data_IF_492997084337
#
_entry.id   IF_492997084337
#
_cell.length_a   1.000
_cell.length_b   1.000
_cell.length_c   1.000
_cell.angle_alpha   90.00
_cell.angle_beta   90.00
_cell.angle_gamma   90.00
#
_symmetry.space_group_name_H-M   'P 1'
#
loop_
_entity.id
_entity.type
_entity.pdbx_description
1 polymer ?
#
# COMPACT_ATOMS: atom_id res chain seq x y z
N UNK A 1 18.17 -15.49 -22.92
CA UNK A 1 16.48 -16.47 -22.86
C UNK A 1 16.70 -15.81 -21.04
N UNK A 2 16.02 -15.07 -20.68
CA UNK A 2 16.05 -14.67 -19.06
C UNK A 2 15.24 -16.26 -18.43
N UNK A 3 16.19 -16.63 -17.31
CA UNK A 3 16.05 -17.45 -16.69
C UNK A 3 14.99 -16.71 -15.30
N UNK A 4 13.77 -16.09 -15.58
CA UNK A 4 12.59 -16.58 -14.83
C UNK A 4 11.79 -17.52 -14.88
N UNK A 5 11.71 -18.76 -14.92
CA UNK A 5 11.28 -20.24 -15.59
C UNK A 5 11.13 -20.82 -14.26
N UNK A 6 10.48 -20.18 -12.71
CA UNK A 6 10.29 -20.95 -12.10
C UNK A 6 8.87 -20.09 -11.11
N UNK A 7 7.74 -20.71 -11.29
CA UNK A 7 7.33 -20.11 -10.13
C UNK A 7 7.06 -20.85 -9.09
N UNK A 8 8.17 -20.21 -8.37
CA UNK A 8 8.28 -20.61 -7.11
C UNK A 8 6.62 -20.61 -5.82
N UNK A 9 6.20 -21.54 -5.54
CA UNK A 9 4.86 -21.53 -4.28
C UNK A 9 5.11 -20.46 -3.32
N UNK A 10 4.40 -19.43 -2.78
CA UNK A 10 4.56 -18.57 -1.67
C UNK A 10 4.99 -18.88 -0.45
N UNK A 11 4.36 -20.47 -0.39
CA UNK A 11 4.44 -20.94 0.75
C UNK A 11 5.49 -21.64 1.17
N UNK A 12 6.70 -21.28 0.28
CA UNK A 12 7.94 -22.09 0.50
C UNK A 12 9.11 -20.75 0.75
N UNK A 13 8.17 -19.64 0.77
CA UNK A 13 8.67 -18.17 1.57
C UNK A 13 8.85 -17.90 3.20
N UNK A 14 9.37 -17.19 4.00
CA UNK A 14 9.14 -17.00 4.99
C UNK A 14 7.98 -15.96 5.16
N UNK A 15 7.02 -15.91 6.21
CA UNK A 15 5.97 -15.03 6.78
C UNK A 15 6.37 -13.71 6.35
N UNK A 16 7.84 -13.24 6.55
CA UNK A 16 7.87 -11.92 6.55
C UNK A 16 8.42 -11.22 5.15
N UNK A 17 8.75 -12.36 4.35
CA UNK A 17 8.58 -11.95 3.07
C UNK A 17 7.46 -12.66 1.89
N UNK A 18 6.63 -13.20 2.28
CA UNK A 18 5.13 -13.11 1.97
C UNK A 18 4.57 -12.04 1.88
N UNK A 19 4.57 -11.25 3.23
CA UNK A 19 3.99 -10.63 3.61
C UNK A 19 4.61 -9.05 2.86
N UNK A 20 5.37 -9.00 2.58
CA UNK A 20 6.04 -7.86 1.75
C UNK A 20 5.65 -7.84 0.79
N UNK A 21 5.78 -8.84 0.24
CA UNK A 21 5.68 -9.14 -1.42
C UNK A 21 3.79 -8.78 -1.67
N UNK A 22 2.85 -9.46 -0.77
CA UNK A 22 1.96 -9.23 -0.67
C UNK A 22 1.29 -7.57 -0.37
N UNK A 23 1.98 -6.90 0.47
CA UNK A 23 2.02 -5.67 0.78
C UNK A 23 2.52 -4.58 -0.35
N UNK A 24 3.32 -4.80 -1.22
CA UNK A 24 3.31 -4.59 -2.17
C UNK A 24 3.06 -4.51 -3.61
N UNK A 25 2.05 -5.72 -3.43
CA UNK A 25 1.32 -6.05 -4.70
C UNK A 25 -0.01 -5.47 -4.45
N UNK A 26 -0.10 -5.58 -2.88
CA UNK A 26 -1.35 -4.54 -2.65
C UNK A 26 -1.20 -3.24 -3.06
N UNK A 27 -0.50 -2.29 -2.32
CA UNK A 27 0.21 -1.16 -2.84
C UNK A 27 -0.32 -0.58 -3.92
N UNK A 28 0.77 -1.20 -4.97
CA UNK A 28 0.56 -1.09 -6.57
C UNK A 28 -0.82 -0.74 -7.11
N UNK A 29 -1.64 -1.16 -6.11
CA UNK A 29 -2.87 -0.84 -6.72
C UNK A 29 -4.05 0.37 -6.18
N UNK A 30 -3.26 1.14 -5.17
CA UNK A 30 -3.90 2.52 -4.71
C UNK A 30 -2.87 3.61 -5.05
N UNK A 31 -1.62 3.05 -4.86
CA UNK A 31 -0.41 4.01 -5.32
C UNK A 31 -0.32 4.35 -6.54
N UNK A 32 -1.21 4.41 -7.39
CA UNK A 32 -1.20 4.90 -8.57
C UNK A 32 -0.04 5.60 -9.72
N UNK A 33 0.63 6.77 -8.32
CA UNK A 33 1.52 7.52 -8.88
C UNK A 33 2.92 7.04 -9.08
N UNK A 34 2.82 5.99 -8.73
CA UNK A 34 4.70 5.32 -8.12
C UNK A 34 4.66 4.47 -9.26
N UNK A 35 4.87 4.34 -10.96
CA UNK A 35 4.89 3.62 -11.30
C UNK A 35 5.80 1.97 -11.65
N UNK A 36 6.77 2.40 -10.65
CA UNK A 36 7.82 1.25 -10.24
C UNK A 36 7.21 -0.06 -9.46
N UNK A 37 5.83 0.59 -8.52
CA UNK A 37 5.51 -0.74 -8.10
C UNK A 37 4.10 -1.09 -8.92
N UNK A 38 4.00 -0.80 -10.41
CA UNK A 38 3.00 -1.40 -11.25
C UNK A 38 4.18 -2.58 -11.53
N UNK A 39 5.43 -1.97 -11.86
CA UNK A 39 6.70 -3.16 -12.18
C UNK A 39 6.32 -4.45 -11.27
N UNK A 40 7.01 -4.16 -9.90
CA UNK A 40 7.14 -4.81 -9.25
C UNK A 40 5.58 -5.50 -8.88
N UNK A 41 4.34 -5.18 -9.32
CA UNK A 41 3.27 -6.09 -9.35
C UNK A 41 3.19 -6.97 -10.43
N UNK A 42 3.64 -6.76 -11.41
CA UNK A 42 3.48 -7.55 -12.68
C UNK A 42 4.54 -8.69 -12.36
N UNK A 43 6.04 -8.24 -12.18
CA UNK A 43 6.69 -9.93 -12.09
C UNK A 43 6.27 -10.25 -10.48
N UNK A 44 5.90 -10.01 -9.56
CA UNK A 44 4.97 -11.20 -8.58
C UNK A 44 4.38 -11.91 -9.16
N UNK A 45 2.86 -11.05 -9.91
CA UNK A 45 2.19 -11.79 -10.99
C UNK A 45 2.46 -13.15 -11.93
N UNK A 46 3.36 -12.76 -12.86
CA UNK A 46 4.71 -13.96 -13.01
C UNK A 46 5.01 -15.00 -12.34
N UNK A 47 5.78 -14.37 -11.26
CA UNK A 47 5.93 -15.22 -10.32
C UNK A 47 5.11 -16.02 -9.28
N UNK A 48 4.04 -15.88 -9.02
CA UNK A 48 3.60 -16.04 -7.90
C UNK A 48 1.70 -16.50 -8.23
N UNK A 49 1.36 -16.25 -9.77
CA UNK A 49 0.15 -16.24 -10.28
C UNK A 49 -1.24 -15.17 -9.93
N UNK A 50 -1.76 -15.21 -10.91
CA UNK A 50 -2.49 -14.10 -10.96
C UNK A 50 -3.74 -14.85 -9.77
N UNK A 51 -3.37 -15.81 -8.95
CA UNK A 51 -4.76 -15.63 -7.87
C UNK A 51 -4.29 -15.09 -6.55
N UNK A 52 -3.03 -14.71 -6.45
CA UNK A 52 -2.12 -14.29 -5.22
C UNK A 52 -2.33 -12.80 -5.37
N UNK A 53 -1.95 -12.53 -7.00
CA UNK A 53 -2.27 -11.14 -7.10
C UNK A 53 -3.69 -10.15 -7.04
N UNK A 54 -4.82 -10.94 -7.17
CA UNK A 54 -6.37 -10.63 -6.84
C UNK A 54 -6.21 -10.90 -5.69
N UNK A 55 -6.13 -11.93 -4.76
CA UNK A 55 -6.62 -12.47 -3.48
C UNK A 55 -5.92 -10.63 -2.17
N UNK A 56 -4.66 -10.84 -2.83
CA UNK A 56 -4.12 -9.54 -1.43
C UNK A 56 -4.66 -7.93 -2.47
N UNK A 57 -4.95 -7.95 -3.66
CA UNK A 57 -5.28 -6.44 -4.08
C UNK A 57 -6.54 -6.46 -3.55
N UNK A 58 -7.66 -7.27 -3.90
CA UNK A 58 -8.95 -7.24 -3.28
C UNK A 58 -9.45 -7.70 -1.67
N UNK A 59 -8.14 -8.03 -1.24
CA UNK A 59 -8.03 -8.68 0.31
C UNK A 59 -9.02 -9.24 0.72
N UNK A 60 -9.64 -10.46 -0.43
CA UNK A 60 -10.00 -11.59 -0.41
C UNK A 60 -9.37 -12.49 1.09
N UNK A 61 -10.21 -13.11 1.05
CA UNK A 61 -9.61 -14.32 2.79
C UNK A 61 -7.79 -15.35 2.95
N UNK A 62 -7.69 -15.07 3.39
CA UNK A 62 -6.51 -15.86 2.92
C UNK A 62 -5.19 -14.72 2.43
N UNK A 63 -5.65 -13.06 2.37
CA UNK A 63 -4.82 -12.58 1.87
C UNK A 63 -3.75 -12.41 3.01
N UNK A 64 -2.31 -11.98 2.73
CA UNK A 64 -1.37 -11.43 3.81
C UNK A 64 -0.92 -9.93 3.73
N UNK A 65 -1.78 -9.29 3.26
CA UNK A 65 -1.60 -7.97 3.75
C UNK A 65 -1.87 -7.09 4.93
N UNK A 66 -0.70 -6.32 5.66
CA UNK A 66 -0.23 -6.25 6.67
C UNK A 66 -1.37 -4.76 7.47
N UNK A 67 -1.88 -4.97 8.27
CA UNK A 67 -3.32 -4.70 8.72
C UNK A 67 -3.20 -2.52 8.90
N UNK A 68 -2.21 -2.19 9.44
CA UNK A 68 -1.91 -0.98 9.51
C UNK A 68 -1.56 -0.37 7.75
N UNK A 69 -0.81 -1.02 7.21
CA UNK A 69 -1.35 -0.76 5.61
C UNK A 69 -2.22 -0.79 4.86
N UNK A 70 -3.26 -1.95 5.14
CA UNK A 70 -4.43 -2.09 4.57
C UNK A 70 -5.44 -0.69 5.43
N UNK A 71 -5.25 -0.15 6.82
CA UNK A 71 -5.47 1.09 7.31
C UNK A 71 -5.57 2.25 5.93
N UNK A 72 -3.89 2.76 6.03
CA UNK A 72 -3.70 3.70 5.52
C UNK A 72 -3.71 3.95 4.11
N UNK A 73 -3.60 2.85 3.06
CA UNK A 73 -4.27 2.57 2.00
C UNK A 73 -4.99 2.83 1.41
N UNK A 74 -6.43 2.12 2.15
CA UNK A 74 -7.63 2.20 2.09
C UNK A 74 -8.48 3.50 1.75
N UNK A 75 -9.25 3.92 0.88
CA UNK A 75 -9.64 4.71 0.66
C UNK A 75 -10.97 4.88 1.54
N UNK A 76 -10.60 5.75 2.67
CA UNK A 76 -12.04 5.66 3.84
C UNK A 76 -12.52 7.27 3.78
N UNK A 77 -13.80 7.53 4.12
CA UNK A 77 -13.90 8.98 4.55
C UNK A 77 -13.26 9.25 5.59
N UNK A 78 -12.58 10.45 5.45
CA UNK A 78 -11.99 11.00 6.92
C UNK A 78 -12.90 11.39 7.58
N UNK A 79 -13.28 11.09 8.99
CA UNK A 79 -14.20 11.23 10.01
C UNK A 79 -14.11 12.91 10.23
N UNK A 80 -15.44 13.59 9.92
CA UNK A 80 -15.71 15.21 10.06
C UNK A 80 -14.71 15.69 11.14
N UNK A 81 -14.33 15.10 12.58
CA UNK A 81 -13.38 15.69 13.68
C UNK A 81 -12.41 15.14 13.06
N UNK A 82 -11.42 14.68 12.57
CA UNK A 82 -10.37 14.55 11.87
C UNK A 82 -9.97 16.13 11.28
N UNK A 83 -11.08 15.97 10.05
CA UNK A 83 -10.71 17.10 9.30
C UNK A 83 -11.19 18.64 10.12
N UNK A 84 -11.63 18.51 11.04
CA UNK A 84 -12.26 19.93 11.66
C UNK A 84 -10.81 20.14 12.73
N UNK A 85 -10.25 19.01 13.10
CA UNK A 85 -9.00 19.34 14.08
C UNK A 85 -7.61 19.61 12.96
N UNK A 86 -7.34 19.06 12.03
CA UNK A 86 -6.32 19.27 10.80
C UNK A 86 -6.70 20.82 10.33
N UNK A 87 -7.86 21.28 9.79
CA UNK A 87 -7.94 22.56 9.72
C UNK A 87 -7.90 23.18 10.70
N UNK A 88 -8.05 23.71 11.85
CA UNK A 88 -7.93 23.97 12.97
C UNK A 88 -6.24 24.72 13.56
N UNK A 89 -5.31 23.00 12.62
CA UNK A 89 -4.13 23.00 13.04
C UNK A 89 -3.57 23.55 11.90
N UNK A 90 -4.01 23.79 10.80
CA UNK A 90 -3.18 24.54 9.71
C UNK A 90 -3.70 26.08 10.26
N UNK A 91 -4.84 26.63 10.19
CA UNK A 91 -4.89 28.03 10.78
C UNK A 91 -3.93 28.79 11.84
N UNK A 92 -3.91 27.99 13.20
CA UNK A 92 -3.01 27.90 13.83
C UNK A 92 -1.65 28.14 13.40
N UNK A 93 -0.98 27.26 12.44
CA UNK A 93 0.40 27.21 11.96
C UNK A 93 0.84 28.56 10.92
N UNK A 94 -0.71 28.97 10.52
CA UNK A 94 -0.20 30.27 9.36
C UNK A 94 -0.38 31.35 10.52
N UNK A 95 -1.37 31.81 11.50
CA UNK A 95 -1.15 32.69 12.30
C UNK A 95 -0.23 33.00 13.03
N UNK A 96 0.60 31.90 13.47
CA UNK A 96 1.48 31.90 14.05
C UNK A 96 2.98 31.97 13.39
N UNK A 97 3.10 31.46 11.85
CA UNK A 97 3.86 31.88 10.76
C UNK A 97 4.26 33.73 10.57
N UNK A 98 2.44 34.21 10.51
CA UNK A 98 2.58 35.40 10.05
C UNK A 98 3.04 36.52 11.60
N UNK A 99 2.99 35.76 12.97
CA UNK A 99 3.30 36.78 13.85
C UNK A 99 5.04 36.70 14.24
N UNK A 100 5.69 35.52 13.64
CA UNK A 100 6.82 35.21 13.71
C UNK A 100 7.98 36.45 12.58
N UNK A 101 7.03 37.17 11.65
CA UNK A 101 7.49 38.04 10.40
C UNK A 101 7.57 39.54 10.93
N UNK A 102 6.77 39.65 11.70
CA UNK A 102 6.21 41.03 12.52
C UNK A 102 7.42 40.97 13.97
#
# INVERSE_FOLDING_TARGET
>A
MSFISKCSSVHNLSTNVVVAIASLTYASSRCGELPLLHLIRNLFRERYGRDFDITNVELFAGNYVDLPLRKNLSIYSVPEDEKLMLLNDIALENFNKELEIL
#
